data_IF_554479311550
#
_entry.id   IF_554479311550
#
_cell.length_a   1.000
_cell.length_b   1.000
_cell.length_c   1.000
_cell.angle_alpha   90.00
_cell.angle_beta   90.00
_cell.angle_gamma   90.00
#
_symmetry.space_group_name_H-M   'P 1'
#
loop_
_entity.id
_entity.type
_entity.pdbx_description
1 polymer ?
#
# COMPACT_ATOMS: atom_id res chain seq x y z
N UNK A 1 -9.47 -8.49 -13.36
CA UNK A 1 -10.04 -7.24 -12.64
C UNK A 1 -10.56 -5.92 -12.88
N UNK A 2 -11.80 -5.12 -12.87
CA UNK A 2 -11.74 -3.90 -13.51
C UNK A 2 -11.60 -2.92 -12.43
N UNK A 3 -10.82 -1.70 -12.07
CA UNK A 3 -10.99 -0.53 -11.36
C UNK A 3 -10.73 0.75 -12.45
N UNK A 4 -11.68 1.56 -11.82
CA UNK A 4 -12.11 2.80 -12.96
C UNK A 4 -11.62 2.65 -14.37
N UNK A 5 -11.94 1.80 -14.78
CA UNK A 5 -12.26 1.61 -16.13
C UNK A 5 -10.75 0.81 -16.60
N UNK A 6 -10.10 0.37 -16.06
CA UNK A 6 -8.66 -0.32 -16.01
C UNK A 6 -8.52 -1.79 -15.67
N UNK A 7 -8.08 -2.81 -17.09
CA UNK A 7 -8.01 -3.94 -16.16
C UNK A 7 -6.73 -4.26 -15.36
N UNK A 8 -7.02 -4.50 -13.92
CA UNK A 8 -5.95 -5.30 -13.25
C UNK A 8 -5.90 -6.79 -12.97
N UNK A 9 -4.41 -7.20 -12.87
CA UNK A 9 -4.23 -8.60 -12.25
C UNK A 9 -4.79 -8.97 -11.35
N UNK A 10 -4.06 -8.17 -9.97
CA UNK A 10 -4.13 -8.44 -8.72
C UNK A 10 -4.76 -7.74 -7.81
N UNK A 11 -6.17 -7.59 -7.03
CA UNK A 11 -6.00 -6.71 -6.10
C UNK A 11 -6.01 -7.01 -4.44
N UNK A 12 -4.88 -6.51 -4.02
CA UNK A 12 -4.73 -6.93 -2.32
C UNK A 12 -5.52 -5.80 -0.97
N UNK A 13 -5.94 -6.51 -0.18
CA UNK A 13 -6.28 -5.54 0.59
C UNK A 13 -5.97 -5.60 2.02
N UNK A 14 -5.14 -4.59 2.65
CA UNK A 14 -4.87 -4.60 4.17
C UNK A 14 -5.81 -3.73 5.31
N UNK A 15 -6.47 -4.35 6.54
CA UNK A 15 -7.48 -3.62 7.08
C UNK A 15 -6.61 -2.78 8.10
N UNK A 16 -7.19 -1.70 8.25
CA UNK A 16 -6.36 -0.84 9.37
C UNK A 16 -6.89 -1.87 10.71
N UNK A 17 -6.55 -1.06 12.14
CA UNK A 17 -6.35 -1.78 13.80
C UNK A 17 -6.89 -0.94 14.68
N UNK A 18 -7.97 -1.61 15.51
CA UNK A 18 -7.73 -0.59 16.65
C UNK A 18 -6.77 -1.47 17.84
N UNK A 19 -6.53 -0.85 19.24
CA UNK A 19 -6.01 -1.28 19.51
C UNK A 19 -7.31 -2.30 21.12
N UNK A 20 -7.51 -3.06 21.28
CA UNK A 20 -8.70 -3.00 22.45
C UNK A 20 -8.00 -2.90 24.19
N UNK A 21 -6.90 -3.13 24.12
CA UNK A 21 -5.81 -3.17 25.32
C UNK A 21 -4.68 -2.64 24.95
N UNK A 22 -3.59 -2.42 25.96
CA UNK A 22 -2.32 -2.43 25.34
C UNK A 22 -1.85 -0.94 24.75
N UNK A 23 -2.22 -0.49 24.77
CA UNK A 23 -1.76 1.23 24.53
C UNK A 23 -0.49 1.22 25.12
N UNK A 24 0.47 1.84 23.85
CA UNK A 24 2.10 2.94 24.64
C UNK A 24 3.02 1.30 25.45
N UNK A 25 2.32 0.08 25.80
CA UNK A 25 3.09 -1.04 25.77
C UNK A 25 4.00 -1.74 24.99
N UNK A 26 3.50 -1.52 23.84
CA UNK A 26 4.08 -2.76 22.75
C UNK A 26 5.33 -2.19 22.48
N UNK A 27 6.14 -0.66 22.66
CA UNK A 27 7.22 -0.66 22.86
C UNK A 27 8.21 -0.66 23.67
N UNK A 28 7.60 -1.21 24.93
CA UNK A 28 8.09 -2.12 26.23
C UNK A 28 8.37 -3.40 26.22
N UNK A 29 7.84 -4.30 24.81
CA UNK A 29 7.97 -5.53 25.07
C UNK A 29 6.69 -6.45 25.71
N UNK A 30 5.83 -5.59 25.94
CA UNK A 30 4.18 -5.71 26.93
C UNK A 30 3.34 -6.56 25.61
N UNK A 31 2.37 -7.52 26.35
CA UNK A 31 1.58 -8.01 25.36
C UNK A 31 0.23 -6.90 25.30
N UNK A 32 -0.01 -7.11 23.38
CA UNK A 32 -1.26 -5.93 22.99
C UNK A 32 -2.68 -6.85 22.36
N UNK A 33 -3.74 -6.48 22.94
CA UNK A 33 -4.92 -7.06 21.88
C UNK A 33 -5.12 -5.98 20.80
N UNK A 34 -4.85 -5.94 19.48
CA UNK A 34 -5.59 -5.67 18.39
C UNK A 34 -6.74 -6.56 17.83
N UNK A 35 -7.12 -5.60 16.72
CA UNK A 35 -8.57 -6.02 16.41
C UNK A 35 -8.25 -4.84 15.27
N UNK A 36 -8.51 -6.15 13.90
CA UNK A 36 -8.63 -5.21 12.65
C UNK A 36 -10.37 -4.95 12.52
N UNK A 37 -10.31 -3.85 11.90
CA UNK A 37 -11.73 -3.14 11.76
C UNK A 37 -11.77 -3.42 10.16
N UNK A 38 -13.24 -3.46 10.16
CA UNK A 38 -13.78 -3.42 8.60
C UNK A 38 -13.45 -2.39 7.40
N UNK A 39 -12.81 -1.39 7.93
CA UNK A 39 -12.17 -0.23 7.24
C UNK A 39 -10.74 -1.25 6.23
N UNK A 40 -10.62 -1.31 4.97
CA UNK A 40 -9.72 -1.33 4.59
C UNK A 40 -9.56 -0.40 3.54
N UNK A 41 -7.78 -0.63 2.83
CA UNK A 41 -7.05 -0.12 2.46
C UNK A 41 -6.95 -1.15 1.23
N UNK A 42 -7.08 -0.87 -0.45
CA UNK A 42 -6.87 -1.95 -1.31
C UNK A 42 -6.13 -1.60 -2.64
N UNK A 43 -5.18 -1.76 -2.79
CA UNK A 43 -3.89 -1.93 -3.88
C UNK A 43 -4.08 -2.92 -5.12
N UNK A 44 -4.66 -2.17 -6.36
CA UNK A 44 -5.09 -2.90 -7.75
C UNK A 44 -3.43 -2.47 -8.28
N UNK A 45 -3.29 -4.09 -8.65
CA UNK A 45 -1.86 -4.12 -9.16
C UNK A 45 -2.11 -4.65 -10.60
N UNK A 46 -0.91 -4.35 -11.92
CA UNK A 46 -0.75 -4.91 -12.61
C UNK A 46 0.68 -4.33 -13.39
N UNK A 47 1.14 -5.79 -14.09
CA UNK A 47 2.58 -5.65 -14.73
C UNK A 47 2.37 -4.60 -15.95
N UNK A 48 2.99 -3.64 -15.70
CA UNK A 48 3.57 -2.70 -17.09
C UNK A 48 4.32 -2.78 -18.03
N UNK A 49 5.24 -4.18 -17.88
CA UNK A 49 6.00 -4.41 -18.67
C UNK A 49 7.25 -3.20 -18.88
N UNK A 50 7.74 -3.00 -18.06
CA UNK A 50 8.47 -1.60 -17.79
C UNK A 50 9.12 -1.91 -16.14
N UNK A 51 10.11 -1.62 -16.33
CA UNK A 51 11.41 -1.26 -15.02
C UNK A 51 10.65 -0.23 -14.29
N UNK A 52 9.43 0.61 -14.29
CA UNK A 52 8.85 1.49 -13.98
C UNK A 52 7.69 1.41 -12.79
N UNK A 53 7.53 1.79 -11.40
CA UNK A 53 6.32 1.66 -10.61
C UNK A 53 5.69 2.93 -10.93
N UNK A 54 4.16 2.90 -10.99
CA UNK A 54 3.41 4.23 -11.02
C UNK A 54 2.12 3.65 -10.38
N UNK A 55 2.60 4.50 -9.47
CA UNK A 55 1.50 4.67 -8.02
C UNK A 55 0.53 6.38 -8.45
N UNK A 56 -1.32 5.91 -8.25
CA UNK A 56 -2.11 6.66 -8.12
C UNK A 56 -2.56 6.34 -6.63
N UNK A 57 -3.04 7.14 -5.56
CA UNK A 57 -4.36 7.33 -4.72
C UNK A 57 -5.32 7.97 -5.29
N UNK A 58 -6.58 6.99 -4.81
CA UNK A 58 -8.09 7.29 -5.04
C UNK A 58 -8.37 8.89 -4.14
N UNK A 59 -7.57 9.07 -2.91
CA UNK A 59 -7.76 10.43 -2.41
C UNK A 59 -6.70 11.45 -2.17
N UNK A 60 -5.62 11.42 -3.37
CA UNK A 60 -5.14 12.58 -3.63
C UNK A 60 -4.94 12.24 -5.24
N UNK A 61 -4.90 13.90 -6.25
CA UNK A 61 -4.90 13.95 -7.53
C UNK A 61 -3.52 13.54 -8.22
N UNK A 62 -2.32 13.43 -7.38
CA UNK A 62 -1.44 12.85 -7.43
C UNK A 62 -1.03 11.20 -8.10
N UNK A 63 0.20 11.85 -9.05
CA UNK A 63 0.10 10.33 -9.86
C UNK A 63 1.95 10.49 -10.51
N UNK A 64 2.22 9.48 -9.37
CA UNK A 64 4.10 9.43 -9.53
C UNK A 64 4.57 7.90 -10.09
N UNK A 65 5.28 8.05 -10.62
CA UNK A 65 6.23 7.01 -11.64
C UNK A 65 7.83 7.09 -10.95
N UNK A 66 8.51 5.88 -10.56
CA UNK A 66 9.46 5.81 -9.88
C UNK A 66 10.21 4.33 -10.89
N UNK A 67 11.23 4.78 -11.08
CA UNK A 67 12.41 4.27 -11.82
C UNK A 67 13.01 3.06 -11.54
N UNK A 68 13.05 2.06 -11.49
CA UNK A 68 14.12 1.34 -11.03
C UNK A 68 15.27 0.17 -11.40
N UNK A 69 16.56 0.90 -10.70
CA UNK A 69 17.59 0.39 -11.02
C UNK A 69 18.07 -0.74 -10.06
N UNK A 70 18.39 -2.20 -10.40
CA UNK A 70 19.07 -2.96 -10.12
C UNK A 70 20.31 -2.65 -9.74
N UNK A 71 20.92 -2.56 -8.41
CA UNK A 71 21.91 -1.58 -8.01
C UNK A 71 22.84 -0.74 -7.97
N UNK A 72 21.79 0.66 -8.25
CA UNK A 72 22.22 2.03 -8.38
C UNK A 72 21.24 3.08 -7.88
N UNK A 73 20.40 1.81 -7.10
CA UNK A 73 19.01 2.97 -5.88
C UNK A 73 17.65 2.74 -6.72
N UNK A 74 16.91 3.61 -6.28
CA UNK A 74 15.37 4.04 -6.91
C UNK A 74 15.87 5.32 -7.03
N UNK A 75 14.86 6.29 -8.02
CA UNK A 75 14.89 7.64 -8.66
C UNK A 75 13.40 7.76 -8.80
N UNK A 76 13.16 8.82 -7.95
CA UNK A 76 12.13 9.04 -8.34
C UNK A 76 11.54 10.22 -9.56
N UNK A 77 11.06 10.06 -10.06
CA UNK A 77 9.87 11.26 -11.06
C UNK A 77 9.33 11.42 -11.07
N UNK A 78 8.96 12.58 -11.22
CA UNK A 78 7.36 13.25 -10.81
C UNK A 78 6.64 13.64 -11.99
#
# INVERSE_FOLDING_TARGET
MIFQGKMFDLAVSAAGRVNLIGEHIDYCGGRVLPAALSLKNTVYLRANGTNEIRLAWTGLPDRISLSVQIGNGITVTR
#
